data_IF_537585111809
#
_entry.id   IF_537585111809
#
_cell.length_a   1.000
_cell.length_b   1.000
_cell.length_c   1.000
_cell.angle_alpha   90.00
_cell.angle_beta   90.00
_cell.angle_gamma   90.00
#
_symmetry.space_group_name_H-M   'P 1'
#
loop_
_entity.id
_entity.type
_entity.pdbx_description
1 polymer ?
#
# COMPACT_ATOMS: atom_id res chain seq x y z
N UNK A 1 -24.37 -6.72 2.26
CA UNK A 1 -23.10 -5.84 2.99
C UNK A 1 -21.45 -6.69 2.99
N UNK A 2 -21.51 -7.78 3.21
CA UNK A 2 -20.36 -8.62 3.48
C UNK A 2 -19.56 -8.20 2.38
N UNK A 3 -20.17 -8.85 1.29
CA UNK A 3 -19.30 -9.16 -0.12
C UNK A 3 -19.24 -7.76 -0.83
N UNK A 4 -19.95 -6.68 -0.05
CA UNK A 4 -19.00 -5.47 -0.61
C UNK A 4 -17.76 -4.47 0.16
N UNK A 5 -17.59 -4.72 1.53
CA UNK A 5 -16.82 -4.82 1.99
C UNK A 5 -15.47 -5.57 1.41
N UNK A 6 -15.21 -6.63 1.69
CA UNK A 6 -14.44 -7.25 0.76
C UNK A 6 -14.21 -7.31 -0.31
N UNK A 7 -14.94 -6.64 -1.24
CA UNK A 7 -14.84 -6.42 -2.74
C UNK A 7 -13.89 -4.75 -2.43
N UNK A 8 -14.50 -3.70 -1.65
CA UNK A 8 -13.69 -2.80 -1.60
C UNK A 8 -12.73 -2.68 -1.26
N UNK A 9 -12.25 -3.87 -0.42
CA UNK A 9 -11.04 -4.10 0.13
C UNK A 9 -10.16 -4.69 -0.78
N UNK A 10 -10.04 -5.79 -1.35
CA UNK A 10 -9.63 -6.19 -2.65
C UNK A 10 -9.27 -5.11 -3.69
N UNK A 11 -9.79 -4.61 -4.33
CA UNK A 11 -9.49 -3.05 -4.90
C UNK A 11 -8.57 -2.28 -4.42
N UNK A 12 -8.48 -1.53 -3.15
CA UNK A 12 -7.75 -1.16 -2.30
C UNK A 12 -6.23 -2.29 -2.43
N UNK A 13 -6.53 -3.48 -2.40
CA UNK A 13 -5.00 -4.11 -2.53
C UNK A 13 -4.80 -4.41 -3.37
N UNK A 14 -5.50 -4.31 -4.75
CA UNK A 14 -5.33 -4.30 -5.75
C UNK A 14 -4.67 -3.59 -6.63
N UNK A 15 -4.97 -2.46 -6.47
CA UNK A 15 -4.19 -0.93 -6.45
C UNK A 15 -2.73 -1.10 -6.03
N UNK A 16 -2.62 -1.40 -5.16
CA UNK A 16 -1.02 -1.84 -4.23
C UNK A 16 -0.35 -2.71 -5.16
N UNK A 17 -0.88 -3.53 -5.14
CA UNK A 17 -0.18 -4.88 -5.97
C UNK A 17 0.33 -4.10 -7.46
N UNK A 18 -0.85 -3.46 -8.14
CA UNK A 18 -0.74 -2.70 -9.64
C UNK A 18 0.50 -1.74 -9.04
N UNK A 19 0.81 -0.85 -8.35
CA UNK A 19 1.52 0.16 -7.78
C UNK A 19 3.38 -0.29 -7.40
N UNK A 20 3.31 -1.56 -6.53
CA UNK A 20 4.15 -2.60 -6.75
C UNK A 20 4.88 -3.51 -7.62
N UNK A 21 3.97 -4.14 -8.63
CA UNK A 21 4.46 -4.16 -9.98
C UNK A 21 4.91 -3.24 -10.78
N UNK A 22 4.46 -2.37 -10.77
CA UNK A 22 4.79 -1.12 -11.69
C UNK A 22 5.91 -0.52 -11.13
N UNK A 23 6.62 -0.29 -10.09
CA UNK A 23 7.38 -0.09 -9.70
C UNK A 23 8.24 -1.07 -9.94
N UNK A 24 8.59 -2.42 -9.43
CA UNK A 24 9.68 -3.46 -10.02
C UNK A 24 9.59 -3.49 -11.50
N UNK A 25 8.30 -3.61 -12.27
CA UNK A 25 8.77 -3.07 -13.70
C UNK A 25 9.53 -2.34 -14.20
N UNK A 26 9.33 -1.24 -13.91
CA UNK A 26 10.57 0.37 -13.66
C UNK A 26 12.36 -0.05 -13.32
N UNK A 27 12.32 -0.49 -12.23
CA UNK A 27 13.62 -0.70 -11.32
C UNK A 27 13.91 -2.12 -12.67
N UNK A 28 13.21 -2.91 -13.10
CA UNK A 28 14.16 -3.75 -14.34
C UNK A 28 14.14 -3.55 -15.94
N UNK A 29 13.70 -2.01 -16.10
CA UNK A 29 13.87 -1.22 -16.83
C UNK A 29 14.94 -0.42 -17.13
N UNK A 30 15.24 -0.61 -15.86
CA UNK A 30 16.64 0.59 -15.67
C UNK A 30 16.05 2.09 -15.44
N UNK A 31 14.73 2.38 -15.25
CA UNK A 31 14.29 3.48 -15.39
C UNK A 31 13.95 4.18 -14.01
N UNK A 32 14.64 5.09 -13.57
CA UNK A 32 14.26 5.65 -12.23
C UNK A 32 13.43 6.76 -12.73
N UNK A 33 12.67 7.00 -12.31
CA UNK A 33 11.48 7.88 -12.47
C UNK A 33 10.92 8.32 -11.25
N UNK A 34 11.25 9.86 -10.54
CA UNK A 34 10.80 10.36 -9.61
C UNK A 34 9.14 10.28 -8.90
N UNK A 35 8.45 10.39 -9.90
CA UNK A 35 7.38 10.46 -9.82
C UNK A 35 7.11 8.69 -9.80
N UNK A 36 7.20 7.47 -10.31
CA UNK A 36 7.40 6.21 -9.57
C UNK A 36 7.66 6.12 -8.09
N UNK A 37 8.84 6.95 -7.65
CA UNK A 37 8.76 6.38 -6.36
C UNK A 37 7.80 7.44 -5.48
N UNK A 38 7.48 8.63 -6.01
CA UNK A 38 6.25 9.83 -5.03
C UNK A 38 4.97 8.38 -5.32
N UNK A 39 4.72 8.10 -6.43
CA UNK A 39 3.19 7.03 -6.57
C UNK A 39 3.61 6.13 -5.25
N UNK A 40 4.79 5.19 -5.52
CA UNK A 40 4.87 4.21 -4.47
C UNK A 40 5.04 4.41 -3.14
N UNK A 41 4.93 5.60 -2.71
CA UNK A 41 5.24 6.28 -0.94
C UNK A 41 3.78 7.16 -1.24
N UNK A 42 3.15 7.39 -1.38
CA UNK A 42 1.55 8.03 -1.61
C UNK A 42 0.49 6.87 -1.78
N UNK A 43 0.91 5.47 -2.48
CA UNK A 43 0.10 4.13 -2.27
C UNK A 43 -1.02 4.05 -1.57
N UNK A 44 -0.19 4.16 -0.57
CA UNK A 44 -1.43 3.16 0.80
C UNK A 44 -2.25 4.47 1.34
N UNK A 45 -2.03 5.96 1.34
CA UNK A 45 -3.00 6.81 1.21
C UNK A 45 -4.35 6.63 0.49
N UNK A 46 -3.74 6.33 -0.81
CA UNK A 46 -4.69 6.30 -2.16
C UNK A 46 -5.24 5.01 -1.87
N UNK A 47 -5.16 3.49 -2.02
CA UNK A 47 -5.54 2.81 -1.71
C UNK A 47 -6.74 2.54 -0.54
N UNK A 48 -5.95 2.87 0.54
CA UNK A 48 -6.80 3.72 1.71
C UNK A 48 -8.22 4.49 1.69
N UNK A 49 -7.90 5.31 0.81
CA UNK A 49 -9.03 6.11 0.13
C UNK A 49 -9.70 5.56 -0.47
N UNK A 50 -9.74 4.78 -1.30
CA UNK A 50 -10.52 4.01 -2.29
C UNK A 50 -11.54 2.72 -1.77
N UNK A 51 -10.58 2.36 -0.97
CA UNK A 51 -11.54 1.00 0.10
C UNK A 51 -12.33 1.74 1.16
N UNK A 52 -12.18 3.02 1.92
CA UNK A 52 -12.69 3.16 2.89
C UNK A 52 -14.00 4.35 2.14
N UNK A 53 -13.60 4.88 1.19
CA UNK A 53 -14.70 5.88 0.04
C UNK A 53 -15.87 4.42 -0.04
N UNK A 54 -15.26 3.14 -0.97
CA UNK A 54 -16.76 2.47 -1.66
C UNK A 54 -16.71 1.53 -0.01
N UNK A 55 -16.36 1.37 0.60
CA UNK A 55 -17.00 0.56 1.47
C UNK A 55 -18.55 1.21 2.39
N UNK A 56 -19.58 0.39 2.53
CA UNK A 56 -20.59 0.68 3.06
C UNK A 56 -20.56 1.17 4.79
N UNK A 57 -19.66 0.22 5.30
CA UNK A 57 -19.54 0.51 6.89
C UNK A 57 -17.81 0.29 7.27
N UNK A 58 -17.26 0.37 8.22
CA UNK A 58 -16.22 0.57 8.97
C UNK A 58 -14.93 0.98 8.34
N UNK A 59 -15.16 1.79 7.53
CA UNK A 59 -14.44 3.09 6.84
C UNK A 59 -13.37 3.04 7.08
N UNK A 60 -12.92 3.44 8.04
CA UNK A 60 -11.85 4.00 9.10
C UNK A 60 -11.26 2.43 9.06
N UNK A 61 -11.69 1.69 9.72
CA UNK A 61 -10.69 0.52 10.04
C UNK A 61 -10.03 -0.51 8.93
N UNK A 62 -11.11 -0.39 7.77
CA UNK A 62 -11.08 -0.79 6.27
C UNK A 62 -9.51 0.45 5.38
N UNK A 63 -9.89 1.56 6.13
CA UNK A 63 -8.71 2.72 5.04
C UNK A 63 -7.24 1.86 5.92
N UNK A 64 -7.33 2.03 7.43
CA UNK A 64 -6.39 1.73 8.29
C UNK A 64 -5.48 0.11 7.34
N UNK A 65 -6.71 -1.00 7.49
CA UNK A 65 -6.28 -2.15 6.82
C UNK A 65 -5.29 -1.68 5.85
N UNK A 66 -4.97 -1.03 5.07
CA UNK A 66 -4.31 -0.64 3.99
C UNK A 66 -2.62 -0.81 4.24
N UNK A 67 -2.46 -0.39 5.74
CA UNK A 67 -0.71 -0.54 6.08
C UNK A 67 -0.06 -2.03 5.73
N UNK A 68 -1.27 -3.29 6.29
CA UNK A 68 -0.78 -4.36 6.45
C UNK A 68 0.25 -4.94 4.99
N UNK A 69 -1.07 -5.21 4.50
CA UNK A 69 -0.80 -5.41 2.98
C UNK A 69 0.59 -4.40 2.30
N UNK A 70 0.54 -2.98 2.44
CA UNK A 70 1.44 -2.11 2.18
C UNK A 70 3.34 -2.63 2.53
N UNK A 71 2.92 -3.35 3.85
CA UNK A 71 4.01 -3.37 4.85
C UNK A 71 4.54 -4.76 4.24
N UNK A 72 3.47 -5.58 3.85
CA UNK A 72 3.51 -6.99 3.49
C UNK A 72 4.53 -6.89 1.99
N UNK A 73 4.20 -6.29 1.29
CA UNK A 73 4.18 -5.85 -0.23
C UNK A 73 5.59 -5.71 -0.42
N UNK A 74 6.20 -4.40 0.75
CA UNK A 74 7.29 -4.15 1.00
C UNK A 74 8.24 -4.90 1.58
N UNK A 75 8.31 -5.25 2.14
CA UNK A 75 9.03 -6.34 3.02
C UNK A 75 9.64 -7.53 1.43
N UNK A 76 8.23 -8.34 0.75
CA UNK A 76 7.99 -9.01 -0.54
C UNK A 76 9.06 -8.56 -0.97
N UNK A 77 8.97 -7.65 -1.91
CA UNK A 77 9.37 -6.97 -2.51
C UNK A 77 11.13 -6.78 -2.57
N UNK A 78 11.47 -6.30 -1.29
CA UNK A 78 12.63 -6.37 -0.41
C UNK A 78 13.44 -7.47 -0.84
N UNK A 79 12.41 -8.24 -0.03
CA UNK A 79 13.28 -9.97 -0.58
C UNK A 79 13.89 -10.56 -2.00
N UNK A 80 12.93 -10.03 -2.72
CA UNK A 80 12.70 -10.63 -4.63
C UNK A 80 14.13 -9.86 -4.93
N UNK A 81 14.04 -8.74 -4.82
CA UNK A 81 15.04 -7.45 -5.10
C UNK A 81 16.45 -8.46 -4.52
N UNK A 82 16.37 -8.76 -3.07
CA UNK A 82 18.14 -9.23 -2.48
C UNK A 82 18.05 -10.49 -3.09
N UNK A 83 17.16 -11.58 -3.63
CA UNK A 83 16.98 -12.84 -3.97
C UNK A 83 17.92 -12.33 -5.38
N UNK A 84 17.43 -11.63 -6.46
CA UNK A 84 17.84 -10.83 -7.82
C UNK A 84 19.49 -10.87 -7.81
N UNK A 85 19.89 -10.34 -6.56
CA UNK A 85 21.48 -10.18 -6.00
C UNK A 85 21.38 -8.19 -6.05
N UNK A 86 20.29 -7.14 -6.48
CA UNK A 86 19.82 -6.18 -6.37
C UNK A 86 21.03 -5.89 -4.98
N UNK A 87 21.13 -4.57 -4.76
CA UNK A 87 21.37 -4.30 -3.63
C UNK A 87 20.09 -3.51 -2.80
N UNK A 88 19.96 -4.09 -1.38
CA UNK A 88 18.93 -3.42 -0.84
C UNK A 88 19.07 -2.83 0.72
N UNK A 89 18.52 -1.84 0.76
CA UNK A 89 19.20 -1.38 2.23
C UNK A 89 18.92 -1.99 3.37
N UNK A 90 18.00 -3.01 3.30
CA UNK A 90 17.85 -3.90 4.24
C UNK A 90 18.01 -5.33 3.99
N UNK A 91 19.39 -6.03 4.22
CA UNK A 91 19.64 -6.88 3.75
C UNK A 91 19.32 -8.02 4.93
N UNK A 92 19.17 -9.34 4.58
CA UNK A 92 19.17 -10.56 5.41
C UNK A 92 17.73 -10.75 5.51
N UNK A 93 17.66 -11.53 6.49
CA UNK A 93 15.92 -12.34 7.17
C UNK A 93 15.92 -11.19 8.28
N UNK A 94 16.38 -10.42 8.98
CA UNK A 94 16.09 -9.82 10.26
C UNK A 94 15.62 -8.19 9.06
N UNK A 95 16.27 -8.37 7.93
CA UNK A 95 16.06 -7.09 7.22
C UNK A 95 14.56 -6.53 6.94
N UNK A 96 14.12 -7.95 6.23
CA UNK A 96 12.95 -7.90 5.58
C UNK A 96 11.91 -7.35 6.87
N UNK A 97 12.07 -8.12 7.89
CA UNK A 97 11.25 -7.90 8.91
C UNK A 97 11.53 -5.92 10.07
N UNK A 98 13.05 -5.47 10.26
CA UNK A 98 12.57 -4.28 10.20
C UNK A 98 12.21 -3.19 9.24
N UNK A 99 12.54 -3.75 7.82
CA UNK A 99 11.49 -2.79 6.76
C UNK A 99 9.79 -3.08 7.00
N UNK A 100 9.55 -4.23 7.88
CA UNK A 100 7.70 -4.39 7.51
C UNK A 100 7.75 -3.62 8.35
N UNK A 101 8.26 -3.50 9.49
CA UNK A 101 7.55 -2.48 10.92
C UNK A 101 7.72 -0.90 10.21
N UNK A 102 9.01 -0.66 9.92
CA UNK A 102 9.07 0.93 9.56
C UNK A 102 8.28 1.15 8.13
N UNK A 103 7.81 0.25 7.56
CA UNK A 103 6.78 0.78 6.50
C UNK A 103 4.90 0.67 7.40
N UNK A 104 5.11 -0.27 8.32
CA UNK A 104 3.82 -0.48 8.43
C UNK A 104 3.59 0.99 9.29
N UNK A 105 4.51 0.91 10.40
CA UNK A 105 4.27 2.17 10.89
C UNK A 105 3.51 3.60 9.62
N UNK A 106 4.90 3.80 8.88
CA UNK A 106 5.04 5.13 8.23
C UNK A 106 2.84 4.64 7.04
N UNK A 107 2.90 3.48 6.65
CA UNK A 107 1.75 3.11 5.93
C UNK A 107 0.23 3.57 7.17
N UNK A 108 0.60 2.96 8.11
CA UNK A 108 -0.69 3.00 9.00
C UNK A 108 -0.93 4.62 8.99
N UNK A 109 0.01 5.62 9.19
CA UNK A 109 -0.10 6.95 9.44
C UNK A 109 -1.20 7.73 7.75
N UNK A 110 -0.43 7.10 6.82
CA UNK A 110 -0.60 7.34 5.27
C UNK A 110 -2.01 6.67 5.27
N UNK A 111 -2.51 5.93 5.82
CA UNK A 111 -3.27 5.10 5.23
C UNK A 111 -4.45 5.43 5.96
N UNK A 112 -4.29 6.09 7.28
CA UNK A 112 -5.51 6.74 7.94
C UNK A 112 -5.89 8.54 7.47
N UNK A 113 -4.74 8.81 7.23
CA UNK A 113 -5.19 10.06 6.24
C UNK A 113 -6.30 9.66 5.36
N UNK A 114 -5.80 8.64 4.15
CA UNK A 114 -6.65 8.57 3.40
C UNK A 114 -7.63 8.05 3.57
N UNK A 115 -7.86 6.96 4.21
CA UNK A 115 -9.10 6.22 5.27
C UNK A 115 -10.51 7.46 5.75
N UNK A 116 -9.47 8.24 6.33
CA UNK A 116 -10.38 9.44 6.98
C UNK A 116 -10.79 10.54 5.66
N UNK A 117 -10.40 10.68 4.72
CA UNK A 117 -10.67 11.79 3.53
C UNK A 117 -12.00 10.31 2.68
N UNK A 118 -11.21 9.48 2.66
CA UNK A 118 -12.49 8.41 1.68
C UNK A 118 -13.70 8.65 2.59
N UNK A 119 -13.69 8.51 3.94
CA UNK A 119 -14.91 8.51 4.63
C UNK A 119 -15.35 10.05 4.79
N UNK A 120 -15.10 10.75 4.68
CA UNK A 120 -15.73 12.34 4.38
C UNK A 120 -16.71 12.09 2.88
N UNK A 121 -15.56 12.11 2.06
CA UNK A 121 -16.48 12.48 0.66
C UNK A 121 -17.85 11.33 0.19
N UNK A 122 -17.16 10.24 1.09
CA UNK A 122 -18.25 9.29 1.02
C UNK A 122 -19.68 9.46 1.91
N UNK A 123 -19.27 10.32 3.00
CA UNK A 123 -20.53 10.98 3.72
C UNK A 123 -21.36 12.23 3.03
N UNK A 124 -20.30 13.07 2.39
CA UNK A 124 -21.04 14.08 1.56
C UNK A 124 -21.82 13.74 0.13
N UNK A 125 -22.20 12.54 0.08
CA UNK A 125 -22.88 12.02 -1.23
C UNK A 125 -24.39 11.40 -0.34
N UNK A 126 -24.60 11.34 0.77
CA UNK A 126 -25.67 10.96 0.89
C UNK A 126 -26.54 12.24 1.83
#
# INVERSE_FOLDING_TARGET
MKSRMIWAWLLGVGLLLAIFALWLLLLRMEVFAQWALVLLWISPAVAAFVASYLSPSHKIILGLSMAIPTAVFAAALNRVLQIQGLAVDFPGPSGGLILFIVVLVGAAVLSSLGGILGMGVSRGRH
#
